data_IF_422483997864
#
_entry.id   IF_422483997864
#
_cell.length_a   1.000
_cell.length_b   1.000
_cell.length_c   1.000
_cell.angle_alpha   90.00
_cell.angle_beta   90.00
_cell.angle_gamma   90.00
#
_symmetry.space_group_name_H-M   'P 1'
#
loop_
_entity.id
_entity.type
_entity.pdbx_description
1 polymer ?
#
# COMPACT_ATOMS: atom_id res chain seq x y z
N UNK A 1 -20.19 5.39 48.09
CA UNK A 1 -19.29 4.08 48.83
C UNK A 1 -19.34 3.23 47.36
N UNK A 2 -19.09 4.06 46.83
CA UNK A 2 -19.59 2.43 45.48
C UNK A 2 -18.83 2.85 44.11
N UNK A 3 -17.20 3.29 44.05
CA UNK A 3 -16.30 3.18 43.18
C UNK A 3 -15.16 2.29 43.15
N UNK A 4 -14.78 1.24 44.80
CA UNK A 4 -13.77 1.14 44.87
C UNK A 4 -13.62 -0.36 44.52
N UNK A 5 -14.55 -0.92 44.21
CA UNK A 5 -14.44 -2.26 43.70
C UNK A 5 -14.10 -2.70 41.84
N UNK A 6 -13.73 -1.34 41.27
CA UNK A 6 -13.41 -1.65 39.98
C UNK A 6 -12.33 -1.51 39.95
N UNK A 7 -11.19 -0.67 40.28
CA UNK A 7 -9.83 -0.75 40.94
C UNK A 7 -9.08 -1.90 41.08
N UNK A 8 -9.80 -3.02 41.58
CA UNK A 8 -9.22 -4.20 41.66
C UNK A 8 -9.92 -5.68 41.61
N UNK A 9 -10.06 -5.76 39.87
CA UNK A 9 -10.52 -6.54 39.13
C UNK A 9 -9.71 -6.94 37.68
N UNK A 10 -8.77 -8.05 37.68
CA UNK A 10 -8.19 -8.41 36.82
C UNK A 10 -9.48 -8.92 35.64
N UNK A 11 -8.71 -9.43 34.96
CA UNK A 11 -10.06 -10.17 33.32
C UNK A 11 -8.87 -11.39 32.70
N UNK A 12 -9.04 -12.53 33.07
CA UNK A 12 -8.60 -13.46 31.89
C UNK A 12 -9.18 -13.85 30.90
N UNK A 13 -9.18 -14.00 29.88
CA UNK A 13 -9.51 -14.90 28.55
C UNK A 13 -10.10 -16.40 29.01
N UNK A 14 -10.93 -16.77 28.74
CA UNK A 14 -11.82 -18.78 29.15
C UNK A 14 -11.22 -19.25 28.08
N UNK A 15 -10.29 -20.57 27.80
CA UNK A 15 -10.03 -21.06 26.97
C UNK A 15 -11.04 -21.29 25.58
N UNK A 16 -12.63 -20.91 26.14
CA UNK A 16 -13.58 -21.32 25.03
C UNK A 16 -12.92 -20.24 24.31
N UNK A 17 -13.28 -18.86 25.13
CA UNK A 17 -12.76 -17.39 23.97
C UNK A 17 -11.82 -17.33 23.01
N UNK A 18 -10.75 -18.00 23.47
CA UNK A 18 -9.39 -18.27 23.31
C UNK A 18 -9.54 -19.28 22.03
N UNK A 19 -10.30 -20.29 21.97
CA UNK A 19 -10.38 -20.84 20.79
C UNK A 19 -11.22 -20.69 19.56
N UNK A 20 -12.18 -19.91 19.99
CA UNK A 20 -13.59 -19.17 19.19
C UNK A 20 -12.29 -18.06 18.47
N UNK A 21 -11.55 -17.29 19.34
CA UNK A 21 -10.87 -16.29 18.25
C UNK A 21 -9.67 -16.70 17.67
N UNK A 22 -9.21 -18.28 18.13
CA UNK A 22 -8.23 -18.50 16.89
C UNK A 22 -8.76 -19.33 16.03
N UNK A 23 -9.56 -19.68 16.02
CA UNK A 23 -10.86 -20.72 14.92
C UNK A 23 -11.42 -19.29 13.98
N UNK A 24 -11.69 -18.24 14.34
CA UNK A 24 -12.27 -16.77 13.53
C UNK A 24 -10.54 -16.36 13.12
N UNK A 25 -9.42 -16.55 13.53
CA UNK A 25 -8.45 -15.89 13.04
C UNK A 25 -7.64 -16.90 11.47
N UNK A 26 -8.19 -18.29 12.05
CA UNK A 26 -7.62 -19.35 10.81
C UNK A 26 -8.28 -19.14 9.70
N UNK A 27 -9.94 -19.12 10.28
CA UNK A 27 -10.97 -19.10 8.53
C UNK A 27 -10.84 -17.89 8.36
N UNK A 28 -10.46 -16.63 8.49
CA UNK A 28 -10.00 -15.73 7.89
C UNK A 28 -8.32 -15.45 7.42
N UNK A 29 -8.09 -16.31 8.21
CA UNK A 29 -6.53 -16.23 7.28
C UNK A 29 -6.49 -17.00 5.81
N UNK A 30 -7.16 -18.19 6.21
CA UNK A 30 -7.59 -18.99 4.82
C UNK A 30 -8.60 -17.91 3.50
N UNK A 31 -9.96 -17.50 4.46
CA UNK A 31 -10.32 -16.77 3.43
C UNK A 31 -9.68 -15.52 2.30
N UNK A 32 -9.03 -15.19 3.40
CA UNK A 32 -7.96 -14.01 2.76
C UNK A 32 -6.56 -14.36 2.10
N UNK A 33 -6.34 -15.99 2.15
CA UNK A 33 -5.34 -16.73 1.87
C UNK A 33 -4.09 -15.98 0.12
N UNK A 34 -5.07 -15.97 -0.68
CA UNK A 34 -4.81 -15.26 -1.83
C UNK A 34 -4.05 -13.60 -1.79
N UNK A 35 -4.54 -13.16 -1.17
CA UNK A 35 -4.82 -11.68 -1.00
C UNK A 35 -3.59 -11.88 -0.32
N UNK A 36 -3.13 -12.19 1.13
CA UNK A 36 -2.26 -12.30 2.17
C UNK A 36 -0.72 -12.57 1.21
N UNK A 37 -1.00 -13.60 0.06
CA UNK A 37 0.37 -13.81 -0.64
C UNK A 37 0.94 -13.37 -1.60
N UNK A 38 -0.22 -12.92 -2.04
CA UNK A 38 -0.07 -11.56 -3.38
C UNK A 38 0.44 -10.30 -2.54
N UNK A 39 0.11 -10.01 -1.63
CA UNK A 39 0.91 -9.11 -0.56
C UNK A 39 2.25 -9.11 -0.09
N UNK A 40 2.18 -10.27 0.53
CA UNK A 40 3.69 -11.00 1.02
C UNK A 40 4.72 -11.15 -0.52
N UNK A 41 4.18 -11.46 -1.58
CA UNK A 41 5.13 -11.65 -2.88
C UNK A 41 5.49 -9.69 -3.65
N UNK A 42 4.52 -9.36 -3.02
CA UNK A 42 4.83 -7.56 -3.41
C UNK A 42 6.06 -6.97 -2.54
N UNK A 43 6.02 -7.25 -1.21
CA UNK A 43 7.33 -7.22 -0.03
C UNK A 43 8.47 -7.89 -0.14
N UNK A 44 8.36 -8.88 -1.50
CA UNK A 44 10.13 -9.97 -1.45
C UNK A 44 10.64 -9.18 -2.69
N UNK A 45 9.43 -8.73 -3.75
CA UNK A 45 10.02 -8.37 -5.31
C UNK A 45 10.23 -6.61 -5.08
N UNK A 46 9.27 -5.83 -4.02
CA UNK A 46 9.52 -4.40 -4.92
C UNK A 46 10.40 -3.95 -3.24
N UNK A 47 11.36 -3.20 -3.62
CA UNK A 47 12.23 -2.43 -2.97
C UNK A 47 11.57 -1.23 -2.27
N UNK A 48 10.58 -0.62 -2.44
CA UNK A 48 9.47 0.29 -1.93
C UNK A 48 8.83 0.08 -0.42
N UNK A 49 8.63 -1.55 -0.74
CA UNK A 49 7.40 -2.42 0.13
C UNK A 49 7.86 -3.10 0.85
N UNK A 50 9.93 -3.46 0.76
CA UNK A 50 10.32 -4.60 1.78
C UNK A 50 9.98 -4.12 3.48
N UNK A 51 9.67 -3.14 3.68
CA UNK A 51 9.85 -2.83 5.61
C UNK A 51 8.12 -2.94 5.91
N UNK A 52 7.25 -4.18 4.68
CA UNK A 52 5.84 -4.65 5.16
C UNK A 52 6.11 -5.63 5.78
N UNK A 53 7.18 -6.77 6.07
CA UNK A 53 7.51 -7.42 7.10
C UNK A 53 7.71 -7.53 8.12
N UNK A 54 8.43 -5.95 8.43
CA UNK A 54 8.43 -5.62 10.06
C UNK A 54 7.18 -5.55 10.65
N UNK A 55 6.12 -4.74 9.83
CA UNK A 55 4.77 -4.22 10.27
C UNK A 55 3.86 -5.16 11.67
N UNK A 56 3.48 -6.47 10.64
CA UNK A 56 2.94 -6.93 11.65
C UNK A 56 3.48 -7.55 12.93
N UNK A 57 4.83 -7.70 12.66
CA UNK A 57 5.31 -8.33 14.30
C UNK A 57 5.32 -7.16 14.90
N UNK A 58 5.91 -5.73 14.47
CA UNK A 58 6.01 -4.63 15.18
C UNK A 58 4.81 -4.08 15.87
N UNK A 59 3.02 -4.25 15.24
CA UNK A 59 1.88 -4.30 15.38
C UNK A 59 1.54 -5.27 16.58
N UNK A 60 1.76 -6.32 16.58
CA UNK A 60 1.34 -7.67 17.48
C UNK A 60 2.11 -7.54 18.80
N UNK A 61 3.78 -6.80 18.59
CA UNK A 61 4.45 -7.08 19.77
C UNK A 61 4.27 -5.54 21.04
N UNK A 62 3.61 -4.40 20.09
CA UNK A 62 2.70 -2.88 20.99
C UNK A 62 1.49 -3.16 21.35
N UNK A 63 0.76 -4.41 20.70
CA UNK A 63 -0.68 -4.85 21.57
C UNK A 63 -0.10 -5.61 22.95
N UNK A 64 0.87 -6.30 22.56
CA UNK A 64 1.42 -7.49 23.51
C UNK A 64 1.96 -6.42 24.85
N UNK A 65 2.56 -5.43 24.25
CA UNK A 65 3.13 -4.48 25.62
C UNK A 65 1.87 -3.96 26.52
N UNK A 66 0.63 -3.67 25.70
CA UNK A 66 -0.31 -3.51 26.28
C UNK A 66 -1.44 -4.43 27.19
N UNK A 67 -0.95 -5.59 27.10
CA UNK A 67 -1.61 -6.85 27.77
C UNK A 67 -1.98 -6.35 29.31
N UNK A 68 -1.20 -5.98 29.75
CA UNK A 68 -1.49 -5.55 31.31
C UNK A 68 -2.75 -4.80 31.68
N UNK A 69 -2.66 -3.43 30.63
CA UNK A 69 -3.84 -2.29 30.56
C UNK A 69 -5.21 -3.29 30.14
N UNK A 70 -5.09 -4.12 29.18
CA UNK A 70 -6.07 -4.80 28.83
C UNK A 70 -6.61 -5.90 29.91
N UNK A 71 -5.96 -6.76 30.55
CA UNK A 71 -5.68 -7.48 31.23
C UNK A 71 -7.22 -6.75 32.61
N UNK A 72 -6.71 -5.30 32.85
CA UNK A 72 -7.30 -4.49 33.71
C UNK A 72 -9.06 -3.90 32.90
N UNK A 73 -8.66 -4.12 31.60
CA UNK A 73 -10.17 -3.19 31.52
C UNK A 73 -11.38 -4.80 30.95
N UNK A 74 -12.38 -4.37 31.56
CA UNK A 74 -13.83 -5.40 30.85
C UNK A 74 -14.24 -5.14 29.76
N UNK A 75 -14.12 -5.98 28.92
CA UNK A 75 -14.54 -6.12 27.79
C UNK A 75 -15.93 -6.02 27.54
N UNK A 76 -16.25 -5.09 26.50
CA UNK A 76 -17.89 -5.27 26.36
C UNK A 76 -17.97 -5.65 25.08
N UNK A 77 -18.52 -6.41 24.48
CA UNK A 77 -18.74 -7.15 22.58
C UNK A 77 -19.63 -6.05 22.32
N UNK A 78 -19.03 -5.88 20.99
CA UNK A 78 -20.11 -4.91 20.53
C UNK A 78 -20.90 -5.77 19.28
N UNK A 79 -22.16 -5.46 18.99
CA UNK A 79 -22.73 -6.00 17.63
C UNK A 79 -22.52 -5.19 16.46
N UNK A 80 -22.01 -3.51 16.75
CA UNK A 80 -21.18 -2.65 15.96
C UNK A 80 -20.09 -3.43 15.43
N UNK A 81 -19.06 -4.07 15.81
CA UNK A 81 -18.32 -4.43 15.37
C UNK A 81 -18.60 -5.49 14.51
N UNK A 82 -19.48 -6.80 14.70
CA UNK A 82 -19.83 -7.78 14.16
C UNK A 82 -20.49 -6.74 12.52
N UNK A 83 -21.21 -5.85 12.65
CA UNK A 83 -21.53 -4.87 11.37
C UNK A 83 -20.78 -4.77 10.72
N UNK A 84 -19.54 -4.47 11.25
CA UNK A 84 -18.02 -3.84 10.70
C UNK A 84 -17.16 -5.04 9.89
N UNK A 85 -17.71 -6.18 10.89
CA UNK A 85 -16.80 -7.48 10.44
C UNK A 85 -17.68 -7.82 8.75
N UNK A 86 -18.99 -7.80 8.87
CA UNK A 86 -19.67 -8.03 7.65
C UNK A 86 -19.40 -7.37 6.36
N UNK A 87 -19.52 -5.91 7.09
CA UNK A 87 -18.93 -4.84 5.64
C UNK A 87 -17.24 -4.95 5.12
N UNK A 88 -16.44 -5.37 5.85
CA UNK A 88 -15.48 -5.70 5.76
C UNK A 88 -15.74 -7.58 4.73
N UNK A 89 -16.50 -7.98 5.10
CA UNK A 89 -16.92 -9.05 3.96
C UNK A 89 -17.12 -9.00 2.92
N UNK A 90 -18.11 -7.65 2.80
CA UNK A 90 -18.73 -7.03 1.56
C UNK A 90 -17.50 -6.74 0.84
N UNK A 91 -16.68 -6.17 1.13
CA UNK A 91 -15.28 -5.11 0.75
C UNK A 91 -14.78 -6.16 -0.20
N UNK A 92 -14.64 -7.07 0.29
CA UNK A 92 -13.66 -8.76 0.13
C UNK A 92 -14.39 -9.18 -0.78
N UNK A 93 -15.78 -9.36 -0.86
CA UNK A 93 -16.18 -9.95 -1.97
C UNK A 93 -16.71 -9.23 -3.48
N UNK A 94 -16.82 -7.68 -2.86
CA UNK A 94 -16.53 -6.97 -4.28
C UNK A 94 -14.84 -6.91 -4.66
N UNK A 95 -13.63 -7.02 -4.04
CA UNK A 95 -12.45 -6.91 -4.30
C UNK A 95 -12.49 -8.12 -4.83
N UNK A 96 -13.01 -9.60 -4.81
CA UNK A 96 -12.95 -10.73 -5.81
C UNK A 96 -13.77 -10.60 -7.04
N UNK A 97 -14.72 -10.07 -6.95
CA UNK A 97 -15.57 -9.46 -8.35
C UNK A 97 -14.69 -8.60 -9.15
N UNK A 98 -14.30 -7.47 -8.43
CA UNK A 98 -13.65 -6.23 -8.92
C UNK A 98 -12.30 -6.99 -9.69
N UNK A 99 -11.60 -8.33 -9.71
CA UNK A 99 -10.59 -9.04 -9.53
C UNK A 99 -9.14 -7.54 -9.10
N UNK A 100 -9.58 -7.40 -8.01
CA UNK A 100 -8.54 -6.13 -7.34
C UNK A 100 -8.21 -6.37 -6.36
N UNK A 101 -6.85 -7.19 -6.40
CA UNK A 101 -6.32 -7.88 -4.75
C UNK A 101 -5.78 -6.82 -3.57
N UNK A 102 -5.41 -5.18 -4.13
CA UNK A 102 -5.77 -3.90 -3.03
C UNK A 102 -6.95 -4.26 -2.18
N UNK A 103 -8.29 -3.77 -2.87
CA UNK A 103 -9.69 -4.35 -2.21
C UNK A 103 -9.40 -5.33 -0.90
N UNK A 104 -9.07 -6.34 -1.42
CA UNK A 104 -9.11 -7.73 -0.73
C UNK A 104 -7.98 -7.43 0.24
N UNK A 105 -7.12 -6.85 0.24
CA UNK A 105 -5.92 -6.60 1.07
C UNK A 105 -6.37 -5.49 2.16
N UNK A 106 -7.31 -4.37 1.47
CA UNK A 106 -7.41 -3.59 2.33
C UNK A 106 -8.53 -4.07 3.87
N UNK A 107 -9.59 -4.87 2.87
CA UNK A 107 -10.91 -5.19 3.61
C UNK A 107 -10.16 -6.30 4.73
N UNK A 108 -9.10 -6.85 4.57
CA UNK A 108 -8.22 -8.44 5.64
C UNK A 108 -8.00 -7.00 6.55
N UNK A 109 -7.11 -5.87 6.52
CA UNK A 109 -7.05 -4.77 7.62
C UNK A 109 -8.03 -4.48 8.45
N UNK A 110 -9.45 -3.97 7.49
CA UNK A 110 -10.17 -3.76 8.14
C UNK A 110 -11.11 -4.60 8.96
N UNK A 111 -11.28 -5.77 8.53
CA UNK A 111 -11.46 -6.95 9.24
C UNK A 111 -10.97 -6.96 10.41
N UNK A 112 -9.50 -6.80 10.49
CA UNK A 112 -9.06 -7.12 11.75
C UNK A 112 -9.22 -5.88 12.79
N UNK A 113 -9.38 -5.06 12.12
CA UNK A 113 -9.45 -3.71 13.32
C UNK A 113 -11.15 -3.99 13.62
N UNK A 114 -12.17 -4.61 13.03
CA UNK A 114 -13.67 -4.91 13.07
C UNK A 114 -13.44 -6.08 14.31
N UNK A 115 -12.97 -6.93 14.44
CA UNK A 115 -12.44 -8.13 14.96
C UNK A 115 -12.75 -7.81 16.31
N UNK A 116 -11.31 -6.68 16.45
CA UNK A 116 -10.89 -6.22 17.55
C UNK A 116 -11.83 -5.61 18.55
N UNK A 117 -12.69 -4.45 17.69
CA UNK A 117 -13.46 -3.89 17.98
C UNK A 117 -14.71 -4.49 18.43
N UNK A 118 -14.95 -5.73 17.79
CA UNK A 118 -16.36 -6.31 18.23
C UNK A 118 -16.23 -7.25 19.34
N UNK A 119 -14.95 -7.13 19.66
CA UNK A 119 -14.15 -8.41 20.55
C UNK A 119 -14.10 -7.47 21.83
N UNK A 120 -13.38 -6.37 21.72
CA UNK A 120 -13.07 -5.57 23.23
C UNK A 120 -14.02 -4.32 23.08
N UNK A 121 -14.83 -3.99 22.39
CA UNK A 121 -15.95 -3.07 22.42
C UNK A 121 -14.75 -1.33 22.49
N UNK A 122 -15.25 -0.37 22.65
CA UNK A 122 -14.84 0.91 22.31
C UNK A 122 -13.60 1.54 23.59
N UNK A 123 -13.73 1.14 24.77
CA UNK A 123 -13.29 1.98 26.20
C UNK A 123 -11.74 0.49 25.88
N UNK A 124 -11.91 -0.45 25.47
CA UNK A 124 -10.52 -1.14 25.33
C UNK A 124 -9.63 -1.34 23.63
N UNK A 125 -10.41 -1.03 23.06
CA UNK A 125 -9.91 -1.10 21.27
C UNK A 125 -9.39 0.13 21.30
N UNK A 126 -9.60 1.44 21.80
CA UNK A 126 -8.63 2.49 21.32
C UNK A 126 -7.23 2.69 22.16
N UNK A 127 -6.99 1.28 22.95
CA UNK A 127 -5.48 1.28 23.31
C UNK A 127 -5.13 -0.02 22.19
N UNK A 128 -5.74 -0.50 21.72
CA UNK A 128 -5.09 -1.53 20.27
C UNK A 128 -4.87 -0.69 18.77
N UNK A 129 -6.15 0.14 19.06
CA UNK A 129 -6.08 0.92 17.30
C UNK A 129 -4.99 1.14 16.78
N UNK A 130 -4.22 2.36 17.58
CA UNK A 130 -2.88 2.33 16.76
C UNK A 130 -1.95 1.51 16.16
N UNK A 131 -1.79 0.92 17.18
CA UNK A 131 -1.07 -0.45 16.69
C UNK A 131 -1.39 -1.36 15.24
N UNK A 132 -2.85 -1.54 15.34
CA UNK A 132 -4.05 -2.25 14.02
C UNK A 132 -3.76 -1.18 12.50
N UNK A 133 -3.78 0.25 13.33
CA UNK A 133 -3.90 1.40 11.98
C UNK A 133 -2.45 1.06 11.15
N UNK A 134 -1.30 0.47 11.65
CA UNK A 134 -0.11 0.57 11.25
C UNK A 134 -0.46 -0.56 10.39
N UNK A 135 -0.99 -1.61 10.06
CA UNK A 135 -1.39 -2.57 9.72
C UNK A 135 -1.64 -1.69 7.81
N UNK A 136 -2.43 -0.61 8.14
CA UNK A 136 -2.52 -0.29 6.62
C UNK A 136 -1.32 0.10 6.07
N UNK A 137 -0.45 0.52 6.50
CA UNK A 137 1.00 0.84 5.74
C UNK A 137 1.30 -0.19 4.85
N UNK A 138 0.86 -2.04 5.31
CA UNK A 138 1.78 -2.43 5.22
C UNK A 138 0.50 -3.26 2.88
N UNK A 139 -0.23 -2.99 3.38
CA UNK A 139 -1.11 -2.89 2.11
C UNK A 139 -0.67 -1.87 1.09
N UNK A 140 -0.03 -2.77 -0.45
CA UNK A 140 0.35 -1.42 -1.66
C UNK A 140 -0.68 -1.16 -1.81
N UNK A 141 -0.82 0.07 -2.25
CA UNK A 141 -1.26 1.16 -3.19
C UNK A 141 -1.90 1.05 -3.96
N UNK A 142 -3.17 1.11 -4.49
CA UNK A 142 -3.74 0.90 -5.78
C UNK A 142 -2.97 1.68 -7.01
N UNK A 143 -2.91 0.56 -8.53
CA UNK A 143 -1.96 1.20 -8.80
C UNK A 143 -2.33 2.55 -9.67
N UNK A 144 -3.27 2.68 -10.19
CA UNK A 144 -3.64 4.34 -9.98
C UNK A 144 -3.31 5.26 -8.99
N UNK A 145 -3.39 4.87 -8.30
CA UNK A 145 -2.49 6.00 -6.79
C UNK A 145 -1.39 5.85 -6.91
N UNK A 146 -0.53 4.98 -7.10
CA UNK A 146 0.42 4.71 -6.73
C UNK A 146 1.14 5.36 -8.16
N UNK A 147 0.85 5.16 -9.77
CA UNK A 147 1.31 5.35 -10.78
C UNK A 147 1.03 7.28 -10.72
N UNK A 148 0.30 7.76 -9.97
CA UNK A 148 -0.10 8.97 -10.23
C UNK A 148 0.40 9.59 -9.12
N UNK A 149 1.04 9.07 -8.27
CA UNK A 149 2.11 9.80 -7.28
C UNK A 149 3.36 9.54 -7.36
N UNK A 150 3.73 8.68 -8.10
CA UNK A 150 5.15 8.61 -8.83
C UNK A 150 5.26 9.71 -9.86
N UNK A 151 4.41 9.33 -11.02
CA UNK A 151 4.61 10.69 -11.91
C UNK A 151 4.28 12.34 -11.23
N UNK A 152 3.77 12.52 -10.27
CA UNK A 152 3.47 13.52 -9.97
C UNK A 152 4.76 13.85 -8.85
N UNK A 153 5.06 13.14 -8.20
CA UNK A 153 6.53 12.88 -7.40
C UNK A 153 7.84 13.19 -8.77
N UNK A 154 8.08 12.47 -9.46
CA UNK A 154 9.24 12.91 -10.72
C UNK A 154 9.01 13.86 -10.69
N UNK A 155 7.59 14.57 -11.24
CA UNK A 155 7.81 16.12 -11.98
C UNK A 155 8.43 17.04 -11.00
N UNK A 156 8.01 17.07 -9.71
CA UNK A 156 8.59 17.83 -8.42
C UNK A 156 9.20 17.71 -8.48
N UNK A 157 10.00 17.14 -8.18
CA UNK A 157 11.77 16.13 -7.66
C UNK A 157 12.58 16.89 -8.74
N UNK A 158 11.60 16.75 -10.12
CA UNK A 158 13.24 17.25 -11.18
C UNK A 158 13.19 18.74 -11.05
N UNK A 159 11.94 19.35 -11.06
CA UNK A 159 11.39 20.85 -10.97
C UNK A 159 12.59 21.83 -9.87
N UNK A 160 12.56 20.35 -8.44
CA UNK A 160 13.22 21.29 -7.23
C UNK A 160 15.34 20.41 -7.50
N UNK A 161 15.19 19.66 -8.19
CA UNK A 161 16.60 18.94 -8.60
C UNK A 161 17.45 20.21 -9.33
N UNK A 162 16.56 20.65 -10.59
CA UNK A 162 17.43 21.73 -11.17
C UNK A 162 17.41 22.88 -10.50
N UNK A 163 16.42 23.18 -9.62
CA UNK A 163 17.02 24.38 -8.47
C UNK A 163 18.20 24.57 -8.05
N UNK A 164 18.56 22.89 -7.88
CA UNK A 164 19.88 22.68 -7.11
C UNK A 164 20.47 22.47 -7.62
N UNK A 165 20.80 22.02 -8.78
CA UNK A 165 21.98 22.14 -9.89
C UNK A 165 21.80 23.84 -10.73
N UNK A 166 21.05 24.44 -10.71
CA UNK A 166 21.32 25.80 -10.96
C UNK A 166 21.59 26.54 -9.64
N UNK A 167 22.06 26.01 -8.72
CA UNK A 167 22.21 27.06 -7.32
C UNK A 167 23.73 26.47 -7.53
N UNK A 168 24.77 25.35 -8.25
CA UNK A 168 26.00 25.16 -8.65
C UNK A 168 26.61 25.46 -9.95
N UNK A 169 25.88 26.70 -10.62
CA UNK A 169 26.20 27.64 -11.49
C UNK A 169 26.02 26.71 -12.86
N UNK A 170 25.51 25.20 -12.55
CA UNK A 170 25.24 24.65 -13.82
C UNK A 170 24.26 24.61 -14.55
N UNK A 171 23.73 25.13 -16.18
CA UNK A 171 22.83 25.44 -17.32
C UNK A 171 22.40 24.29 -17.76
N UNK A 172 21.08 24.23 -16.65
CA UNK A 172 19.97 23.00 -17.53
C UNK A 172 18.86 23.42 -17.73
N UNK A 173 18.46 22.81 -18.97
CA UNK A 173 16.94 22.50 -19.21
C UNK A 173 16.27 21.52 -19.06
N UNK A 174 14.68 21.61 -18.76
CA UNK A 174 14.42 21.03 -18.09
C UNK A 174 12.58 20.63 -18.77
N UNK A 175 12.64 19.43 -19.12
CA UNK A 175 11.23 19.25 -19.94
C UNK A 175 10.77 17.88 -19.53
N UNK A 176 9.72 17.91 -18.74
CA UNK A 176 8.93 17.13 -18.44
C UNK A 176 9.68 16.40 -16.85
N UNK A 177 10.29 15.55 -16.62
CA UNK A 177 11.08 14.84 -15.96
C UNK A 177 12.73 14.10 -16.43
N UNK A 178 12.82 15.03 -17.56
CA UNK A 178 14.20 14.56 -18.53
C UNK A 178 14.77 16.37 -17.55
N UNK A 179 16.02 16.40 -17.53
CA UNK A 179 16.70 17.47 -16.88
C UNK A 179 18.03 17.34 -18.48
N UNK A 180 17.95 18.15 -19.08
CA UNK A 180 19.01 17.92 -20.19
C UNK A 180 20.64 19.13 -19.75
N UNK A 181 21.66 18.03 -19.72
CA UNK A 181 22.48 19.02 -19.26
C UNK A 181 23.54 19.44 -20.78
N UNK A 182 22.88 19.69 -21.89
CA UNK A 182 23.57 19.63 -23.13
C UNK A 182 23.78 18.72 -23.95
N UNK A 183 25.12 18.01 -23.38
CA UNK A 183 26.26 16.76 -23.55
C UNK A 183 25.34 15.27 -22.83
N UNK A 184 24.95 15.20 -22.06
CA UNK A 184 23.82 14.28 -21.11
C UNK A 184 22.44 14.32 -21.01
N UNK A 185 21.10 13.58 -21.00
CA UNK A 185 19.66 13.41 -20.67
C UNK A 185 19.87 12.94 -19.06
N UNK A 186 19.31 13.41 -18.22
CA UNK A 186 19.15 12.34 -17.01
C UNK A 186 17.21 12.85 -16.82
N UNK A 187 16.92 11.16 -17.07
CA UNK A 187 15.37 11.01 -16.95
C UNK A 187 15.32 10.74 -15.53
N UNK A 188 14.50 11.23 -14.67
CA UNK A 188 13.91 10.95 -13.70
C UNK A 188 12.74 9.77 -13.71
N UNK A 189 13.37 8.30 -14.00
CA UNK A 189 12.60 7.07 -14.24
C UNK A 189 12.05 6.94 -12.54
N UNK A 190 10.79 5.94 -12.60
CA UNK A 190 10.26 5.80 -11.83
C UNK A 190 10.94 5.43 -10.45
N UNK A 191 11.80 4.64 -10.47
CA UNK A 191 13.17 4.58 -9.24
C UNK A 191 13.55 5.88 -8.70
N UNK A 192 13.34 6.82 -9.06
CA UNK A 192 13.31 8.32 -8.70
C UNK A 192 12.67 9.09 -8.16
N UNK A 193 11.17 8.82 -8.14
CA UNK A 193 10.35 8.83 -7.68
C UNK A 193 9.81 9.41 -5.80
N UNK A 194 11.07 8.92 -5.14
CA UNK A 194 11.39 8.84 -4.05
C UNK A 194 10.44 8.39 -2.97
N UNK A 195 9.54 7.42 -3.77
CA UNK A 195 8.89 6.17 -3.66
C UNK A 195 9.26 5.29 -2.07
N UNK A 196 10.24 4.56 -3.01
CA UNK A 196 11.30 3.86 -1.96
C UNK A 196 11.68 4.50 -0.58
N UNK A 197 11.61 5.60 -0.56
CA UNK A 197 12.06 6.20 0.58
C UNK A 197 10.86 6.71 1.46
N UNK A 198 9.99 7.24 0.84
CA UNK A 198 8.50 7.89 1.36
C UNK A 198 7.95 6.96 1.91
N UNK A 199 6.97 5.33 1.28
CA UNK A 199 6.23 4.36 2.30
C UNK A 199 7.21 4.14 3.34
N UNK A 200 8.27 3.84 3.70
CA UNK A 200 8.81 3.62 4.60
C UNK A 200 9.11 4.14 5.95
N UNK A 201 9.81 5.63 5.61
CA UNK A 201 9.35 6.73 6.36
C UNK A 201 7.85 7.29 6.62
N UNK A 202 7.43 7.17 6.35
CA UNK A 202 6.02 7.45 6.28
C UNK A 202 5.46 6.06 7.38
N UNK A 203 5.75 5.51 7.34
CA UNK A 203 4.83 4.23 8.29
C UNK A 203 5.94 4.11 9.82
N UNK A 204 7.32 4.54 9.44
CA UNK A 204 8.25 4.56 10.65
C UNK A 204 7.52 6.25 11.15
N UNK A 205 7.47 6.78 10.85
CA UNK A 205 6.83 7.83 11.21
C UNK A 205 5.51 8.43 11.69
N UNK A 206 4.90 7.26 11.60
CA UNK A 206 3.70 7.06 12.01
C UNK A 206 3.61 6.61 13.43
N UNK A 207 4.37 5.11 13.29
CA UNK A 207 5.02 4.46 14.60
C UNK A 207 5.82 5.40 15.42
N UNK A 208 6.66 6.13 15.06
CA UNK A 208 7.05 7.74 15.66
C UNK A 208 6.23 8.10 16.50
N UNK A 209 5.07 8.53 15.62
CA UNK A 209 4.70 9.97 16.14
C UNK A 209 3.21 8.62 17.50
N UNK A 210 2.91 7.53 16.71
CA UNK A 210 1.92 6.76 17.95
C UNK A 210 3.14 6.52 19.46
N UNK A 211 4.45 6.66 19.28
CA UNK A 211 5.37 6.07 20.82
C UNK A 211 5.74 7.60 21.16
N UNK A 212 5.84 8.96 20.50
CA UNK A 212 5.70 9.88 21.16
C UNK A 212 4.78 10.46 21.55
N UNK A 213 5.05 11.02 23.21
CA UNK A 213 4.25 10.69 24.62
C UNK A 213 4.00 12.51 24.06
N UNK A 214 3.36 13.14 23.09
CA UNK A 214 3.34 14.84 23.36
C UNK A 214 1.69 15.28 22.68
N UNK A 215 1.67 16.75 22.68
CA UNK A 215 0.36 17.09 22.20
C UNK A 215 0.25 16.47 20.72
N UNK A 216 -1.56 15.95 20.51
CA UNK A 216 -1.64 15.56 19.29
C UNK A 216 -1.09 16.42 17.67
N UNK A 217 -1.39 17.73 18.21
CA UNK A 217 -0.45 18.09 17.05
C UNK A 217 0.58 18.07 16.65
N UNK A 218 1.90 17.89 17.81
CA UNK A 218 3.05 17.33 17.16
C UNK A 218 3.31 16.34 16.43
N UNK A 219 2.34 14.99 16.93
CA UNK A 219 2.22 14.10 16.36
C UNK A 219 2.15 13.86 15.08
N UNK A 220 0.99 14.68 14.59
CA UNK A 220 0.13 14.76 13.42
C UNK A 220 0.85 15.41 12.31
N UNK A 221 2.17 16.78 13.15
CA UNK A 221 3.46 17.55 12.00
C UNK A 221 3.96 16.78 11.91
N UNK A 222 5.00 15.67 12.70
CA UNK A 222 6.08 14.60 12.48
C UNK A 222 5.27 13.77 11.86
N UNK A 223 3.84 13.22 11.76
CA UNK A 223 3.81 12.17 10.43
C UNK A 223 3.61 13.06 9.11
N UNK A 224 3.20 14.42 9.12
CA UNK A 224 2.43 14.44 7.82
C UNK A 224 4.29 15.43 7.07
N UNK A 225 5.30 15.74 8.00
CA UNK A 225 6.33 16.22 7.76
C UNK A 225 7.25 15.03 7.00
N UNK A 226 6.68 14.03 7.58
CA UNK A 226 7.89 12.91 6.37
C UNK A 226 7.52 13.08 4.91
N UNK A 227 6.88 13.51 4.38
CA UNK A 227 6.41 13.76 2.97
C UNK A 227 7.21 14.60 2.47
N UNK A 228 7.33 16.13 2.79
CA UNK A 228 7.97 17.13 2.40
C UNK A 228 9.51 16.77 2.30
N UNK A 229 9.67 16.19 3.67
CA UNK A 229 11.09 15.63 4.18
C UNK A 229 11.77 14.64 2.99
N UNK A 230 10.78 13.71 2.63
CA UNK A 230 11.12 12.77 1.95
C UNK A 230 11.10 13.17 0.40
N UNK A 231 10.38 14.31 -0.35
CA UNK A 231 10.50 14.77 -1.29
C UNK A 231 11.31 15.76 -1.74
N UNK A 232 11.88 16.54 -0.77
CA UNK A 232 13.10 17.56 -1.01
C UNK A 232 14.51 16.63 -0.74
N UNK A 233 14.42 15.99 -0.02
CA UNK A 233 15.63 15.17 -0.06
C UNK A 233 15.96 14.12 -1.30
N UNK A 234 15.02 13.58 -1.61
CA UNK A 234 15.04 12.63 -3.09
C UNK A 234 14.90 14.08 -3.77
N UNK A 235 14.80 15.15 -3.99
CA UNK A 235 14.76 16.11 -5.15
C UNK A 235 16.21 16.90 -5.09
N UNK A 236 17.20 16.77 -3.37
CA UNK A 236 18.12 17.35 -3.48
C UNK A 236 19.38 16.08 -4.08
N UNK A 237 19.14 14.39 -3.74
CA UNK A 237 19.68 13.35 -4.49
C UNK A 237 19.39 13.76 -6.06
N UNK A 238 18.58 14.19 -6.48
CA UNK A 238 18.55 14.19 -7.78
C UNK A 238 19.37 15.28 -8.51
N UNK A 239 19.47 16.37 -7.73
CA UNK A 239 20.39 17.84 -8.05
C UNK A 239 21.36 17.26 -7.81
N UNK A 240 22.14 16.78 -7.03
CA UNK A 240 23.69 16.04 -6.08
C UNK A 240 24.01 14.71 -7.51
N UNK A 241 23.38 14.34 -8.41
CA UNK A 241 23.31 13.70 -8.98
C UNK A 241 23.62 14.06 -10.15
N UNK A 242 22.72 15.29 -10.72
CA UNK A 242 23.00 15.90 -11.95
C UNK A 242 24.65 17.42 -11.81
N UNK A 243 25.36 17.49 -10.97
CA UNK A 243 26.17 17.77 -10.76
C UNK A 243 26.98 16.80 -10.75
N UNK A 244 27.07 15.43 -10.25
CA UNK A 244 28.52 14.97 -10.26
C UNK A 244 28.29 14.28 -11.83
N UNK A 245 27.05 14.58 -12.69
CA UNK A 245 27.21 13.68 -13.74
C UNK A 245 27.65 14.70 -14.71
N UNK A 246 27.59 16.42 -14.76
CA UNK A 246 28.36 17.16 -15.49
C UNK A 246 29.75 17.37 -15.29
N UNK A 247 30.67 17.21 -13.80
CA UNK A 247 31.78 17.28 -13.61
C UNK A 247 32.88 15.81 -13.42
N UNK A 248 32.05 14.74 -13.06
CA UNK A 248 32.74 13.37 -13.15
C UNK A 248 31.82 12.50 -14.30
N UNK A 249 30.75 12.61 -15.00
CA UNK A 249 30.93 12.25 -15.97
C UNK A 249 29.15 10.96 -15.71
N UNK A 250 29.12 10.67 -17.06
CA UNK A 250 27.97 9.92 -17.02
C UNK A 250 27.82 8.68 -16.03
N UNK A 251 28.93 8.00 -15.67
CA UNK A 251 29.02 6.83 -14.99
C UNK A 251 28.62 6.90 -13.32
N UNK A 252 28.80 8.39 -13.03
CA UNK A 252 28.08 8.56 -11.76
C UNK A 252 26.64 8.40 -11.56
N UNK A 253 25.73 8.02 -12.45
CA UNK A 253 24.05 8.49 -12.48
C UNK A 253 24.45 6.35 -12.72
N UNK A 254 24.90 5.64 -12.86
CA UNK A 254 24.64 4.72 -12.87
C UNK A 254 25.52 3.43 -11.97
N UNK A 255 24.77 2.46 -11.58
CA UNK A 255 25.36 1.66 -10.88
C UNK A 255 25.48 1.89 -8.93
N UNK A 256 26.87 1.40 -8.48
CA UNK A 256 26.99 1.08 -7.34
C UNK A 256 26.48 2.31 -6.26
N UNK A 257 26.92 3.61 -6.71
CA UNK A 257 26.84 4.55 -6.72
C UNK A 257 25.45 5.20 -6.46
N UNK A 258 24.89 4.99 -7.46
CA UNK A 258 23.13 5.25 -7.18
C UNK A 258 22.64 4.26 -6.11
N UNK A 259 22.65 2.98 -5.58
CA UNK A 259 21.94 2.35 -4.67
C UNK A 259 22.46 2.54 -3.56
N UNK A 260 23.87 3.30 -3.25
CA UNK A 260 24.61 3.41 -1.89
C UNK A 260 23.70 4.34 -1.67
N UNK A 261 23.94 5.74 -2.69
CA UNK A 261 23.00 6.95 -2.09
C UNK A 261 21.89 6.99 -1.40
N UNK A 262 21.01 5.72 -2.27
CA UNK A 262 19.68 5.96 -1.74
C UNK A 262 19.26 5.37 -0.20
N UNK A 263 20.65 4.78 0.33
CA UNK A 263 20.41 4.37 1.35
C UNK A 263 21.09 5.72 2.51
N UNK A 264 21.91 6.36 2.12
CA UNK A 264 22.65 7.30 2.80
C UNK A 264 21.21 8.60 2.73
N UNK A 265 20.48 8.75 1.71
CA UNK A 265 19.60 9.58 1.86
C UNK A 265 18.51 9.05 2.55
N UNK A 266 18.09 7.95 2.63
CA UNK A 266 16.53 7.33 4.19
C UNK A 266 17.14 7.75 5.29
N UNK A 267 18.33 7.43 5.34
CA UNK A 267 19.19 7.78 6.86
C UNK A 267 19.16 9.38 7.04
N UNK A 268 19.20 10.42 6.40
CA UNK A 268 19.51 11.51 6.23
C UNK A 268 17.97 11.88 6.70
N UNK A 269 16.76 11.15 5.77
CA UNK A 269 15.48 11.69 6.09
C UNK A 269 15.23 11.04 7.21
N UNK A 270 15.40 9.90 7.63
CA UNK A 270 15.23 9.67 9.41
C UNK A 270 15.95 10.51 10.16
N UNK A 271 17.09 10.70 10.24
CA UNK A 271 17.99 11.79 10.88
C UNK A 271 17.36 13.07 11.02
N UNK A 272 16.70 13.94 9.88
CA UNK A 272 15.56 15.08 9.83
C UNK A 272 14.20 14.51 10.95
N UNK A 273 13.95 13.43 10.50
CA UNK A 273 12.58 13.52 11.15
C UNK A 273 12.56 13.45 12.98
N UNK A 274 13.83 12.59 13.32
CA UNK A 274 14.13 12.82 14.96
C UNK A 274 15.02 14.26 15.06
N UNK A 275 15.38 15.13 14.53
CA UNK A 275 16.24 15.98 14.88
C UNK A 275 14.79 16.74 15.10
N UNK A 276 13.75 17.19 14.15
CA UNK A 276 12.14 17.67 13.93
C UNK A 276 11.62 17.60 15.19
N UNK A 277 11.45 16.44 15.39
CA UNK A 277 10.80 15.46 16.76
C UNK A 277 11.69 16.09 17.92
N UNK A 278 13.07 16.19 18.14
CA UNK A 278 13.68 16.81 19.70
C UNK A 278 13.56 18.30 19.56
N UNK A 279 13.25 18.85 18.72
CA UNK A 279 12.99 20.39 18.24
C UNK A 279 11.59 20.66 18.96
N UNK A 280 10.90 20.04 18.17
CA UNK A 280 9.20 19.97 18.72
C UNK A 280 9.10 19.72 20.16
N UNK A 281 9.58 18.42 20.94
CA UNK A 281 10.15 18.30 21.71
C UNK A 281 10.51 19.27 23.27
N UNK A 282 10.92 20.25 22.63
CA UNK A 282 11.57 21.25 23.45
C UNK A 282 10.42 22.89 23.53
N UNK A 283 9.87 22.19 22.12
CA UNK A 283 8.50 23.85 21.97
C UNK A 283 7.36 23.78 22.49
N UNK A 284 7.09 24.47 23.61
CA UNK A 284 5.87 24.16 24.80
C UNK A 284 6.54 24.31 25.91
N UNK A 285 5.28 24.45 26.92
CA UNK A 285 4.69 24.48 28.36
C UNK A 285 5.96 23.81 29.34
N UNK A 286 6.53 22.67 28.76
CA UNK A 286 7.81 22.32 29.29
C UNK A 286 9.03 21.97 28.04
N UNK A 287 10.30 21.64 28.37
CA UNK A 287 11.05 21.08 27.76
C UNK A 287 11.89 20.37 27.94
N UNK A 288 11.50 19.27 27.14
CA UNK A 288 11.72 17.71 27.24
C UNK A 288 12.72 17.54 26.79
N UNK A 289 13.77 16.46 26.68
CA UNK A 289 13.88 15.92 25.96
C UNK A 289 14.01 14.56 25.47
N UNK A 290 14.24 14.18 23.78
CA UNK A 290 13.89 13.22 23.30
C UNK A 290 13.12 11.75 24.41
N UNK A 291 13.92 11.24 25.18
CA UNK A 291 14.26 10.07 25.67
C UNK A 291 13.07 10.12 26.71
N UNK A 292 12.90 11.48 27.02
CA UNK A 292 11.49 11.58 28.69
C UNK A 292 10.15 11.46 27.71
N UNK A 293 10.22 11.93 26.14
CA UNK A 293 8.72 11.65 25.34
C UNK A 293 8.75 10.79 24.32
N UNK A 294 9.78 10.16 24.02
CA UNK A 294 9.72 8.79 23.26
C UNK A 294 10.33 7.61 23.84
N UNK A 295 9.55 6.95 23.91
CA UNK A 295 9.41 5.70 24.87
C UNK A 295 8.53 4.71 24.64
N UNK A 296 8.62 2.97 24.69
CA UNK A 296 8.11 2.21 25.10
C UNK A 296 7.32 1.88 25.99
N UNK A 297 6.41 2.34 27.02
CA UNK A 297 5.77 2.51 28.25
C UNK A 297 6.60 1.08 29.21
N UNK A 298 7.01 1.09 29.72
CA UNK A 298 7.63 -0.38 30.54
C UNK A 298 6.41 -0.88 31.34
N UNK A 299 5.98 -2.38 30.68
CA UNK A 299 5.04 -2.90 31.18
C UNK A 299 4.74 -2.00 32.79
N UNK A 300 3.40 -1.55 33.05
CA UNK A 300 3.42 -1.34 34.19
C UNK A 300 2.64 -2.88 35.16
N UNK A 301 3.39 -3.06 36.30
CA UNK A 301 3.30 -4.10 36.75
C UNK A 301 1.43 -4.57 37.31
N UNK A 302 0.83 -5.76 37.23
CA UNK A 302 -0.01 -5.56 37.83
C UNK A 302 -0.57 -5.28 38.97
N UNK A 303 -1.52 -4.63 40.18
CA UNK A 303 -1.29 -4.49 41.38
C UNK A 303 -1.81 -5.73 42.10
N UNK A 304 -0.75 -5.80 43.13
CA UNK A 304 -0.66 -6.88 44.04
C UNK A 304 -2.28 -6.95 44.41
N UNK A 305 -2.95 -8.19 44.25
CA UNK A 305 -4.17 -8.85 45.10
C UNK A 305 -5.31 -8.52 44.03
N UNK A 306 -4.96 -8.34 42.88
CA UNK A 306 -5.94 -8.58 41.94
C UNK A 306 -6.99 -10.39 41.70
N UNK A 307 -8.40 -9.77 41.94
CA UNK A 307 -9.14 -10.63 41.79
C UNK A 307 -9.41 -10.85 40.62
N UNK A 308 -8.97 -12.33 40.01
CA UNK A 308 -9.57 -12.31 38.73
C UNK A 308 -10.55 -13.17 38.13
N UNK A 309 -11.07 -12.51 37.32
CA UNK A 309 -12.65 -12.92 36.54
C UNK A 309 -12.29 -13.38 35.16
N UNK A 310 -13.33 -14.39 34.63
CA UNK A 310 -13.31 -14.41 33.84
C UNK A 310 -14.12 -14.07 32.59
N UNK A 311 -13.88 -13.64 31.86
CA UNK A 311 -14.88 -12.67 30.52
C UNK A 311 -15.90 -13.44 30.31
N UNK A 312 -16.82 -13.28 30.56
CA UNK A 312 -18.25 -14.13 29.92
C UNK A 312 -17.76 -14.01 28.32
N UNK A 313 -18.63 -15.30 27.76
CA UNK A 313 -18.97 -15.50 26.27
C UNK A 313 -20.40 -15.15 25.86
N UNK A 314 -20.09 -14.31 25.19
CA UNK A 314 -21.71 -13.78 24.84
C UNK A 314 -21.60 -14.22 23.32
N UNK A 315 -22.79 -14.08 22.44
CA UNK A 315 -23.63 -14.14 21.43
C UNK A 315 -22.52 -13.32 20.67
N UNK A 316 -21.90 -12.50 20.81
CA UNK A 316 -21.37 -11.70 19.74
C UNK A 316 -19.89 -12.31 19.71
N UNK A 317 -19.48 -13.14 20.14
CA UNK A 317 -18.36 -14.51 19.98
C UNK A 317 -18.82 -15.08 18.95
N UNK A 318 -19.74 -15.93 19.46
CA UNK A 318 -20.97 -16.90 17.75
C UNK A 318 -20.87 -15.76 16.70
N UNK A 319 -21.39 -14.35 16.56
CA UNK A 319 -21.45 -13.19 15.62
C UNK A 319 -20.27 -12.95 15.05
N UNK A 320 -19.02 -12.98 15.94
CA UNK A 320 -17.69 -13.13 15.20
C UNK A 320 -17.01 -14.66 14.13
N UNK A 321 -17.87 -15.17 14.90
CA UNK A 321 -17.36 -16.76 14.09
C UNK A 321 -17.79 -16.81 12.72
N UNK A 322 -19.65 -16.66 13.19
CA UNK A 322 -20.29 -16.67 11.95
C UNK A 322 -20.27 -15.78 10.93
N UNK A 323 -19.76 -14.83 11.38
CA UNK A 323 -19.83 -13.24 9.97
C UNK A 323 -18.07 -14.14 9.26
N UNK A 324 -17.50 -14.37 9.95
CA UNK A 324 -15.96 -14.57 9.30
C UNK A 324 -16.45 -15.98 8.46
N UNK A 325 -17.11 -17.17 8.96
CA UNK A 325 -17.54 -18.47 8.30
C UNK A 325 -18.36 -17.77 7.08
N UNK A 326 -19.28 -17.16 6.95
CA UNK A 326 -20.02 -16.67 5.58
C UNK A 326 -18.54 -16.17 4.74
N UNK A 327 -17.56 -14.65 5.11
CA UNK A 327 -16.70 -14.55 4.32
C UNK A 327 -16.14 -15.58 3.59
N UNK A 328 -15.44 -16.69 4.29
CA UNK A 328 -14.76 -17.59 3.42
C UNK A 328 -16.04 -18.42 2.32
N UNK A 329 -17.10 -18.75 3.18
CA UNK A 329 -17.82 -19.49 2.10
C UNK A 329 -18.15 -18.55 0.46
N UNK A 330 -18.09 -17.26 1.15
CA UNK A 330 -18.48 -16.56 0.13
C UNK A 330 -16.94 -16.66 -1.05
N UNK A 331 -15.85 -16.49 -0.29
CA UNK A 331 -14.28 -16.82 -1.33
C UNK A 331 -14.91 -18.29 -1.86
N UNK A 332 -15.16 -19.39 -0.97
CA UNK A 332 -14.93 -20.61 -1.62
C UNK A 332 -16.30 -20.98 -3.12
N UNK A 333 -17.29 -20.31 -2.90
CA UNK A 333 -18.35 -19.86 -3.70
C UNK A 333 -17.81 -19.22 -4.56
N UNK A 334 -16.84 -17.98 -5.08
CA UNK A 334 -16.48 -17.56 -6.11
C UNK A 334 -15.58 -18.42 -6.89
N UNK A 335 -14.54 -19.23 -5.55
CA UNK A 335 -13.62 -19.89 -6.42
C UNK A 335 -14.32 -21.31 -7.17
N UNK A 336 -15.04 -22.03 -6.49
CA UNK A 336 -16.09 -22.70 -7.09
C UNK A 336 -16.83 -22.82 -8.46
N UNK A 337 -17.38 -21.32 -8.60
CA UNK A 337 -18.19 -20.77 -9.63
C UNK A 337 -17.41 -21.18 -10.81
N UNK A 338 -15.99 -21.24 -10.84
CA UNK A 338 -15.29 -21.41 -12.15
C UNK A 338 -14.84 -20.02 -12.64
N UNK A 339 -14.09 -20.52 -14.00
CA UNK A 339 -13.97 -19.39 -14.83
C UNK A 339 -14.54 -19.77 -16.35
N UNK A 340 -15.50 -19.24 -16.64
CA UNK A 340 -16.73 -18.88 -18.08
C UNK A 340 -14.73 -18.54 -18.72
N UNK A 341 -14.60 -19.85 -19.68
CA UNK A 341 -13.74 -18.88 -20.96
C UNK A 341 -13.94 -19.33 -21.87
N UNK A 342 -14.43 -18.03 -22.69
CA UNK A 342 -15.20 -17.99 -24.00
C UNK A 342 -14.53 -19.12 -24.96
N UNK A 343 -14.84 -19.96 -25.63
CA UNK A 343 -14.34 -20.26 -27.30
C UNK A 343 -13.92 -19.09 -27.81
N UNK A 344 -12.61 -19.22 -28.24
CA UNK A 344 -12.36 -18.00 -29.37
C UNK A 344 -11.20 -18.22 -30.32
N UNK A 345 -10.98 -18.03 -31.62
CA UNK A 345 -10.25 -17.95 -32.18
C UNK A 345 -8.67 -17.08 -32.10
N UNK A 346 -7.55 -17.50 -31.98
CA UNK A 346 -6.58 -16.98 -31.09
C UNK A 346 -6.11 -15.56 -32.00
N UNK A 347 -5.31 -14.67 -31.87
CA UNK A 347 -5.11 -13.86 -32.57
C UNK A 347 -3.79 -14.05 -33.54
N UNK A 348 -3.16 -15.02 -33.60
CA UNK A 348 -2.64 -15.33 -34.40
C UNK A 348 -2.91 -15.71 -35.97
N UNK A 349 -4.43 -16.19 -35.81
CA UNK A 349 -5.30 -16.21 -36.80
C UNK A 349 -5.84 -14.81 -37.47
N UNK A 350 -5.58 -13.62 -36.96
CA UNK A 350 -6.45 -12.56 -37.10
C UNK A 350 -6.14 -11.96 -38.13
N UNK A 351 -7.36 -11.55 -39.72
CA UNK A 351 -6.76 -11.30 -40.99
C UNK A 351 -5.65 -9.90 -40.93
N UNK A 352 -5.18 -10.35 -41.63
CA UNK A 352 -3.90 -9.43 -42.33
C UNK A 352 -4.34 -8.01 -43.01
N UNK A 353 -5.61 -8.72 -43.81
CA UNK A 353 -6.27 -7.77 -45.11
C UNK A 353 -7.57 -7.60 -44.27
N UNK A 354 -8.30 -6.34 -44.62
CA UNK A 354 -8.99 -5.81 -44.61
C UNK A 354 -9.66 -4.94 -45.14
N UNK A 355 -10.23 -5.11 -46.27
CA UNK A 355 -10.46 -3.82 -47.28
C UNK A 355 -9.78 -3.90 -48.04
N UNK A 356 -9.53 -2.21 -47.71
CA UNK A 356 -8.22 -1.66 -48.20
C UNK A 356 -7.33 -2.03 -47.86
N UNK A 357 -7.15 -2.02 -46.38
CA UNK A 357 -6.17 -1.86 -45.34
C UNK A 357 -5.38 -3.43 -45.28
N UNK A 358 -4.19 -3.09 -45.30
CA UNK A 358 -2.87 -4.11 -45.27
C UNK A 358 -2.27 -3.92 -43.51
N UNK A 359 -1.98 -4.77 -43.19
CA UNK A 359 -1.50 -4.75 -41.53
C UNK A 359 -0.45 -5.54 -41.80
N UNK A 360 0.39 -5.45 -40.92
CA UNK A 360 2.15 -5.94 -40.68
C UNK A 360 1.98 -6.18 -39.12
N UNK A 361 1.69 -7.33 -38.67
CA UNK A 361 2.06 -7.52 -37.13
C UNK A 361 3.21 -7.08 -36.91
N UNK A 362 3.31 -6.52 -35.20
CA UNK A 362 4.30 -6.54 -34.49
C UNK A 362 4.51 -7.53 -33.12
N UNK A 363 5.58 -7.20 -32.37
CA UNK A 363 5.89 -8.08 -31.27
C UNK A 363 6.41 -7.11 -30.42
N UNK A 364 5.37 -7.42 -29.11
CA UNK A 364 5.72 -7.03 -27.71
C UNK A 364 7.04 -7.62 -27.15
N UNK A 365 8.13 -6.76 -26.78
CA UNK A 365 9.38 -7.31 -26.24
C UNK A 365 8.91 -8.37 -24.76
N UNK A 366 9.25 -9.25 -24.47
CA UNK A 366 9.09 -10.22 -23.61
C UNK A 366 8.95 -9.18 -22.20
N UNK A 367 9.55 -8.26 -22.29
CA UNK A 367 9.67 -7.55 -20.74
C UNK A 367 8.34 -7.23 -20.84
N UNK A 368 7.27 -6.63 -21.21
CA UNK A 368 6.26 -6.29 -21.38
C UNK A 368 5.58 -7.39 -21.59
N UNK A 369 5.27 -8.83 -21.81
CA UNK A 369 4.51 -9.76 -21.60
C UNK A 369 4.94 -10.71 -20.42
N UNK A 370 6.12 -10.20 -19.71
CA UNK A 370 5.96 -10.48 -18.15
C UNK A 370 5.32 -9.49 -17.27
N UNK A 371 5.21 -8.37 -17.61
CA UNK A 371 4.24 -8.00 -17.00
C UNK A 371 3.13 -7.56 -16.76
N UNK A 372 2.64 -7.94 -18.33
CA UNK A 372 0.97 -7.22 -19.01
C UNK A 372 0.36 -9.07 -18.36
N UNK A 373 1.36 -10.06 -18.72
CA UNK A 373 0.72 -11.00 -18.52
C UNK A 373 -0.61 -11.48 -19.11
N UNK A 374 -0.66 -11.10 -20.27
CA UNK A 374 -1.56 -11.61 -21.50
C UNK A 374 -1.78 -12.66 -21.99
N UNK A 375 -2.49 -13.35 -21.62
CA UNK A 375 -3.23 -14.49 -22.33
C UNK A 375 -2.96 -14.61 -23.99
N UNK A 376 -3.56 -13.90 -24.73
CA UNK A 376 -3.07 -13.85 -26.03
C UNK A 376 -3.02 -12.23 -26.37
N UNK A 377 -2.38 -12.33 -27.40
CA UNK A 377 -2.84 -10.19 -27.95
C UNK A 377 -2.46 -10.30 -29.46
N UNK A 378 -2.99 -9.06 -29.92
CA UNK A 378 -2.96 -8.38 -31.48
C UNK A 378 -1.90 -7.20 -31.52
N UNK A 379 -0.91 -6.95 -31.45
CA UNK A 379 -0.20 -5.63 -32.17
C UNK A 379 0.18 -5.55 -33.70
N UNK A 380 -0.43 -4.55 -34.45
CA UNK A 380 -0.35 -5.08 -35.32
C UNK A 380 -0.45 -3.62 -36.35
N UNK A 381 0.18 -3.06 -37.46
CA UNK A 381 0.48 -1.86 -38.35
C UNK A 381 -0.78 -1.47 -39.58
N UNK A 382 -1.76 -0.63 -39.75
CA UNK A 382 -2.28 -1.34 -40.98
C UNK A 382 -2.12 0.36 -41.84
N UNK A 383 -2.07 -0.27 -43.09
CA UNK A 383 -1.94 0.72 -43.49
C UNK A 383 -2.52 0.36 -45.49
N UNK A 384 -3.28 1.93 -45.67
CA UNK A 384 -4.14 1.82 -47.05
C UNK A 384 -3.53 2.25 -48.00
N UNK A 385 -4.12 1.90 -48.84
CA UNK A 385 -3.65 2.72 -50.61
C UNK A 385 -3.60 4.46 -50.71
N UNK A 386 -3.83 4.65 -49.56
CA UNK A 386 -4.41 6.46 -48.94
C UNK A 386 -2.95 6.85 -48.42
N UNK A 387 -2.43 5.89 -47.82
CA UNK A 387 -1.11 6.22 -46.87
C UNK A 387 -1.65 6.59 -45.76
N UNK A 388 -2.62 6.31 -45.10
CA UNK A 388 -3.35 6.47 -43.94
C UNK A 388 -2.77 5.17 -43.01
N UNK A 389 -2.38 5.46 -42.27
CA UNK A 389 -1.97 4.22 -41.24
C UNK A 389 -2.90 3.87 -39.49
N UNK A 390 -3.00 3.27 -39.35
CA UNK A 390 -3.53 2.80 -38.28
C UNK A 390 -2.88 1.42 -36.87
N UNK A 391 -2.48 2.20 -36.02
CA UNK A 391 -1.96 1.09 -35.43
C UNK A 391 -3.20 0.58 -34.14
N UNK A 392 -3.07 -1.32 -34.49
CA UNK A 392 -4.02 -1.68 -33.39
C UNK A 392 -3.54 -2.46 -32.75
N UNK A 393 -4.25 -2.16 -31.35
CA UNK A 393 -3.63 -2.86 -30.07
C UNK A 393 -4.88 -3.72 -29.34
N UNK A 394 -4.91 -5.40 -29.33
CA UNK A 394 -5.88 -5.83 -28.31
C UNK A 394 -5.33 -6.57 -27.40
N UNK A 395 -5.11 -6.66 -26.41
CA UNK A 395 -5.02 -7.72 -25.36
C UNK A 395 -6.23 -8.42 -24.89
N UNK A 396 -5.83 -9.77 -24.56
CA UNK A 396 -6.97 -10.38 -24.15
C UNK A 396 -6.56 -11.04 -22.69
N UNK A 397 -7.39 -11.57 -21.99
CA UNK A 397 -7.21 -12.33 -20.16
C UNK A 397 -8.43 -13.26 -20.45
N UNK A 398 -7.90 -14.19 -20.22
CA UNK A 398 -8.80 -15.54 -19.84
C UNK A 398 -9.93 -15.32 -18.72
N UNK A 399 -8.29 -15.46 -17.83
CA UNK A 399 -9.10 -15.22 -16.32
C UNK A 399 -9.72 -13.95 -16.18
N UNK A 400 -10.71 -14.01 -15.39
CA UNK A 400 -11.37 -12.90 -14.61
C UNK A 400 -11.04 -12.58 -13.44
N UNK A 401 -10.43 -13.64 -12.78
CA UNK A 401 -9.83 -13.14 -11.60
C UNK A 401 -8.78 -12.23 -10.62
N UNK A 402 -8.78 -11.89 -9.74
CA UNK A 402 -7.57 -11.19 -9.20
C UNK A 402 -6.23 -11.74 -9.45
N UNK A 403 -5.54 -10.78 -10.06
CA UNK A 403 -3.79 -10.75 -10.45
C UNK A 403 -3.80 -10.98 -12.16
N UNK A 404 -4.90 -11.35 -12.72
CA UNK A 404 -5.51 -11.08 -14.28
C UNK A 404 -6.09 -9.95 -14.95
N UNK A 405 -6.12 -9.41 -14.50
CA UNK A 405 -6.45 -7.99 -14.77
C UNK A 405 -6.11 -7.27 -15.99
N UNK A 406 -7.17 -6.64 -16.79
CA UNK A 406 -6.83 -5.93 -18.36
C UNK A 406 -6.04 -4.93 -17.54
N UNK A 407 -4.70 -4.45 -18.34
CA UNK A 407 -4.09 -2.77 -18.17
C UNK A 407 -4.51 -2.49 -19.03
N UNK A 408 -5.45 -1.60 -18.41
CA UNK A 408 -6.08 -0.59 -19.47
C UNK A 408 -5.07 0.74 -20.41
N UNK A 409 -5.34 0.56 -21.42
CA UNK A 409 -4.26 1.73 -22.13
C UNK A 409 -4.32 3.06 -21.64
N UNK A 410 -5.40 3.53 -20.92
CA UNK A 410 -5.92 4.66 -20.18
C UNK A 410 -4.66 5.32 -19.01
N UNK A 411 -3.98 3.87 -18.51
CA UNK A 411 -2.83 3.92 -17.79
C UNK A 411 -1.94 4.55 -17.93
N UNK A 412 -1.69 3.54 -19.41
CA UNK A 412 -0.12 3.63 -19.47
C UNK A 412 0.13 4.85 -20.82
N UNK A 413 -0.85 5.00 -21.29
CA UNK A 413 -0.36 6.14 -22.79
C UNK A 413 -0.07 7.82 -22.18
N UNK A 414 -0.88 8.06 -20.92
CA UNK A 414 -0.10 9.33 -20.26
C UNK A 414 1.07 9.31 -20.17
N UNK A 415 1.74 7.96 -19.29
CA UNK A 415 3.12 7.69 -18.83
C UNK A 415 3.65 8.07 -20.15
N UNK A 416 3.38 8.25 -21.16
CA UNK A 416 4.36 8.11 -22.62
C UNK A 416 4.31 9.68 -23.05
N UNK A 417 3.66 10.70 -22.53
CA UNK A 417 3.40 12.13 -22.73
C UNK A 417 2.23 12.15 -23.33
N UNK A 418 1.12 11.45 -23.78
CA UNK A 418 0.32 11.18 -24.42
C UNK A 418 -1.26 12.04 -23.64
N UNK A 419 -2.26 13.20 -24.39
CA UNK A 419 -3.05 13.30 -23.38
C UNK A 419 -4.84 12.48 -24.20
N UNK A 420 -5.03 11.58 -23.29
CA UNK A 420 -6.70 11.05 -23.57
C UNK A 420 -7.60 12.13 -24.09
N UNK A 421 -7.86 12.43 -25.41
CA UNK A 421 -8.97 13.14 -25.92
C UNK A 421 -10.17 13.27 -25.27
N UNK A 422 -10.74 11.90 -25.97
CA UNK A 422 -12.12 11.61 -25.60
C UNK A 422 -12.09 9.91 -25.54
N UNK A 423 -13.46 9.63 -24.94
CA UNK A 423 -13.27 8.02 -24.50
C UNK A 423 -14.79 7.81 -24.65
N UNK A 424 -15.08 7.00 -25.65
CA UNK A 424 -16.65 6.39 -25.75
C UNK A 424 -16.53 4.86 -25.66
N UNK A 425 -17.53 4.39 -25.33
CA UNK A 425 -17.81 3.12 -24.94
C UNK A 425 -19.09 2.69 -26.27
N UNK A 426 -18.63 1.73 -27.07
CA UNK A 426 -19.52 0.93 -28.18
C UNK A 426 -19.46 -0.37 -28.01
N UNK A 427 -21.04 -0.86 -28.19
CA UNK A 427 -21.40 -2.09 -28.18
C UNK A 427 -21.77 -2.37 -29.62
N UNK A 428 -20.53 -3.95 -29.60
CA UNK A 428 -20.31 -4.41 -30.75
C UNK A 428 -22.05 -5.30 -30.95
N UNK A 429 -23.08 -4.83 -32.04
CA UNK A 429 -23.93 -5.68 -32.07
C UNK A 429 -23.68 -7.09 -32.59
N UNK A 430 -24.34 -7.85 -32.65
CA UNK A 430 -24.51 -9.46 -32.52
C UNK A 430 -23.31 -10.46 -31.96
N UNK A 431 -22.85 -9.80 -30.72
CA UNK A 431 -21.54 -10.22 -30.00
C UNK A 431 -22.26 -10.91 -28.98
N UNK A 432 -22.74 -12.02 -28.89
CA UNK A 432 -23.07 -13.13 -27.12
C UNK A 432 -22.02 -13.15 -26.77
N UNK A 433 -21.66 -12.58 -25.26
CA UNK A 433 -20.47 -13.89 -24.52
C UNK A 433 -21.32 -14.56 -23.84
N UNK A 434 -21.56 -15.41 -23.91
CA UNK A 434 -22.51 -16.92 -23.36
C UNK A 434 -22.31 -16.86 -21.78
#
# INVERSE_FOLDING_TARGET
MTNSKAENTGWHTPPLMAGLLLLSSLILAFAFWEGINHMVGIWSRSEEYGYGFFIPPISAYLIWQRRNLLARQDFSPSWLGVAAILLGGALFFLGQIATTFTLVQYALVFCLLATAFALMGWQAFKWVAGPLLLLFFVVPLPPFIYNNLSGKLQLVSSEIGVAVIRLFGISVFLEGNVIDLGHYKLQVVEACSGLRYLFPLVSIAFLAAYLYKVEMWKRVFVFLSSIPITVLMNSFRIGVIGYLVENYGAAQAEGFLHDFEGWVIFMACFFILVLEMTLLAKVGKGSYSLRQVFGLDSQEPLPQGLEFKSRPVTAVHYGILTSVVLIALSSTYIQAKGEVRPQRAEFSGYPRELGEWRGRDELLAQIYLDSLKLDDYLLADYRNDRGEQVNLYVAYYASQQAGSAAHSPRACIPGGGWQIGDVTTRRVEGVSVG
#
